data_IF_238470566422
#
_entry.id   IF_238470566422
#
_cell.length_a   1.000
_cell.length_b   1.000
_cell.length_c   1.000
_cell.angle_alpha   90.00
_cell.angle_beta   90.00
_cell.angle_gamma   90.00
#
_symmetry.space_group_name_H-M   'P 1'
#
loop_
_entity.id
_entity.type
_entity.pdbx_description
1 polymer ?
#
# COMPACT_ATOMS: atom_id res chain seq x y z
N UNK A 1 17.38 8.03 -25.91
CA UNK A 1 17.07 8.26 -24.18
C UNK A 1 16.20 6.92 -24.03
N UNK A 2 16.74 5.71 -23.38
CA UNK A 2 16.15 4.61 -23.18
C UNK A 2 15.66 4.31 -21.79
N UNK A 3 14.88 5.40 -21.04
CA UNK A 3 14.74 5.31 -19.31
C UNK A 3 13.51 5.00 -19.28
N UNK A 4 11.67 5.45 -20.33
CA UNK A 4 10.44 4.97 -19.71
C UNK A 4 9.66 4.74 -21.14
N UNK A 5 9.10 3.13 -21.25
CA UNK A 5 8.14 3.06 -22.00
C UNK A 5 6.95 3.65 -21.35
N UNK A 6 6.69 4.69 -22.86
CA UNK A 6 5.34 5.10 -22.69
C UNK A 6 4.44 4.40 -21.53
N UNK A 7 4.26 3.11 -22.20
CA UNK A 7 3.33 2.37 -20.70
C UNK A 7 3.63 2.27 -18.97
N UNK A 8 4.16 2.89 -18.82
CA UNK A 8 4.96 2.83 -17.36
C UNK A 8 4.86 4.21 -17.17
N UNK A 9 4.54 5.34 -17.61
CA UNK A 9 4.53 6.58 -16.82
C UNK A 9 3.54 6.59 -16.32
N UNK A 10 2.67 6.34 -16.08
CA UNK A 10 0.96 6.26 -15.08
C UNK A 10 1.46 5.59 -13.94
N UNK A 11 1.92 4.74 -13.82
CA UNK A 11 3.05 3.82 -12.55
C UNK A 11 3.78 4.21 -11.73
N UNK A 12 4.60 5.10 -13.23
CA UNK A 12 5.49 5.69 -12.49
C UNK A 12 5.82 7.04 -11.88
N UNK A 13 4.61 7.83 -11.88
CA UNK A 13 4.18 9.24 -11.77
C UNK A 13 3.42 8.79 -10.52
N UNK A 14 2.63 8.17 -9.97
CA UNK A 14 1.86 7.38 -8.79
C UNK A 14 3.30 7.55 -7.47
N UNK A 15 4.35 6.50 -8.30
CA UNK A 15 4.81 6.39 -7.28
C UNK A 15 6.05 7.15 -6.59
N UNK A 16 6.38 7.62 -8.14
CA UNK A 16 6.96 9.41 -7.61
C UNK A 16 5.93 10.47 -6.60
N UNK A 17 5.25 10.48 -6.85
CA UNK A 17 4.34 11.15 -5.42
C UNK A 17 4.20 10.51 -4.37
N UNK A 18 3.89 9.26 -4.72
CA UNK A 18 3.85 8.50 -3.28
C UNK A 18 4.99 8.06 -2.56
N UNK A 19 6.48 7.96 -3.21
CA UNK A 19 8.09 8.33 -2.54
C UNK A 19 8.20 9.72 -2.28
N UNK A 20 7.80 11.07 -2.32
CA UNK A 20 7.87 12.13 -1.78
C UNK A 20 7.08 12.10 -0.56
N UNK A 21 5.48 12.14 -0.32
CA UNK A 21 5.01 11.63 0.51
C UNK A 21 5.58 10.61 1.43
N UNK A 22 6.05 9.42 1.19
CA UNK A 22 6.83 8.57 2.19
C UNK A 22 8.10 9.15 2.78
N UNK A 23 9.09 9.73 1.96
CA UNK A 23 10.15 10.71 2.24
C UNK A 23 9.82 11.92 3.57
N UNK A 24 8.62 12.63 3.47
CA UNK A 24 8.26 13.92 4.27
C UNK A 24 7.47 13.09 5.61
N UNK A 25 7.14 12.65 5.37
CA UNK A 25 6.81 11.26 6.63
C UNK A 25 7.71 11.00 7.49
N UNK A 26 8.87 10.48 6.88
CA UNK A 26 10.07 9.85 7.27
C UNK A 26 10.77 11.01 7.94
N UNK A 27 10.67 12.02 7.80
CA UNK A 27 11.39 13.36 7.99
C UNK A 27 10.82 13.66 9.36
N UNK A 28 9.82 14.18 9.21
CA UNK A 28 8.95 14.25 10.41
C UNK A 28 8.94 13.65 11.24
N UNK A 29 8.67 12.32 10.84
CA UNK A 29 8.94 11.53 12.06
C UNK A 29 10.36 11.45 12.78
N UNK A 30 11.67 11.39 12.11
CA UNK A 30 12.83 11.48 12.57
C UNK A 30 13.27 12.47 13.39
N UNK A 31 12.81 13.88 12.90
CA UNK A 31 12.46 15.11 13.49
C UNK A 31 11.90 14.71 14.74
N UNK A 32 10.76 14.43 14.92
CA UNK A 32 10.09 14.53 16.25
C UNK A 32 10.28 13.05 16.91
N UNK A 33 10.64 12.07 16.68
CA UNK A 33 11.31 10.73 17.63
C UNK A 33 12.10 10.67 18.47
N UNK A 34 11.53 9.90 19.68
CA UNK A 34 12.64 9.80 20.70
C UNK A 34 14.20 9.08 20.18
N UNK A 35 15.20 9.22 20.86
CA UNK A 35 16.83 9.49 20.37
C UNK A 35 16.85 7.68 19.94
N UNK A 36 16.53 6.72 20.71
CA UNK A 36 16.35 5.18 20.83
C UNK A 36 15.69 4.87 19.38
N UNK A 37 14.68 5.82 19.12
CA UNK A 37 13.62 4.95 18.12
C UNK A 37 14.27 5.85 16.95
N UNK A 38 14.80 7.08 16.88
CA UNK A 38 15.41 7.81 16.27
C UNK A 38 16.35 7.25 15.44
N UNK A 39 17.23 6.12 15.72
CA UNK A 39 18.30 5.56 15.33
C UNK A 39 17.94 4.78 15.02
N UNK A 40 17.36 3.58 15.03
CA UNK A 40 16.51 2.64 14.73
C UNK A 40 15.52 2.94 13.03
N UNK A 41 15.61 4.04 12.88
CA UNK A 41 14.91 4.09 11.79
C UNK A 41 15.87 4.93 10.86
N UNK A 42 16.65 5.76 10.84
CA UNK A 42 17.71 6.29 10.29
C UNK A 42 18.25 4.98 9.89
N UNK A 43 18.34 3.90 10.88
CA UNK A 43 19.52 2.78 9.91
C UNK A 43 18.53 2.19 9.39
N UNK A 44 17.20 1.40 9.03
CA UNK A 44 16.35 1.07 8.72
C UNK A 44 16.34 1.65 7.44
N UNK A 45 16.31 3.23 6.99
CA UNK A 45 16.21 3.84 5.75
C UNK A 45 17.64 4.01 5.19
N UNK A 46 19.07 3.86 6.12
CA UNK A 46 20.49 3.64 5.12
C UNK A 46 20.40 2.09 4.34
N UNK A 47 19.73 1.34 5.12
CA UNK A 47 19.76 -0.15 4.69
C UNK A 47 19.00 0.23 3.49
N UNK A 48 17.93 0.52 3.34
CA UNK A 48 17.03 -0.23 2.35
C UNK A 48 17.17 1.01 1.34
N UNK A 49 17.78 2.13 1.40
CA UNK A 49 18.75 2.91 0.77
C UNK A 49 19.49 2.24 -0.27
N UNK A 50 20.59 1.90 0.66
CA UNK A 50 21.81 1.06 0.07
C UNK A 50 21.48 -0.40 -0.33
N UNK A 51 20.80 -1.24 0.27
CA UNK A 51 19.58 -2.45 -0.71
C UNK A 51 19.31 -1.94 -2.39
N UNK A 52 18.36 -0.85 -2.20
CA UNK A 52 18.15 0.03 -3.23
C UNK A 52 19.25 0.33 -4.40
N UNK A 53 20.38 1.12 -3.93
CA UNK A 53 21.00 1.14 -4.68
C UNK A 53 22.38 0.58 -5.40
N UNK A 54 22.18 -0.68 -4.43
CA UNK A 54 22.54 -2.03 -5.09
C UNK A 54 22.09 -3.05 -5.91
N UNK A 55 20.88 -2.89 -6.06
CA UNK A 55 20.03 -3.45 -6.47
C UNK A 55 20.23 -2.51 -8.30
N UNK A 56 19.34 -1.30 -8.50
CA UNK A 56 20.09 -0.41 -9.22
C UNK A 56 21.82 -0.90 -10.24
N UNK A 57 22.46 -0.73 -9.58
CA UNK A 57 24.03 -0.88 -9.75
C UNK A 57 24.20 -2.38 -10.27
N UNK A 58 23.79 -3.54 -10.04
CA UNK A 58 23.74 -4.97 -10.41
C UNK A 58 22.67 -4.73 -11.46
N UNK A 59 21.39 -3.85 -11.85
CA UNK A 59 20.64 -4.01 -12.17
C UNK A 59 21.25 -3.42 -13.69
N UNK A 60 21.60 -2.39 -13.42
CA UNK A 60 22.96 -1.38 -14.84
C UNK A 60 23.74 -1.85 -15.21
N UNK A 61 24.97 -2.90 -14.27
CA UNK A 61 26.33 -3.23 -15.44
C UNK A 61 26.30 -4.97 -14.96
N UNK A 62 24.91 -5.63 -14.98
CA UNK A 62 25.17 -7.23 -15.03
C UNK A 62 24.15 -7.85 -16.10
N UNK A 63 22.94 -6.87 -16.33
CA UNK A 63 21.85 -6.97 -16.82
C UNK A 63 21.81 -6.50 -18.46
N UNK A 64 21.92 -7.06 -19.41
CA UNK A 64 21.12 -6.24 -20.67
C UNK A 64 19.53 -5.55 -20.56
N UNK A 65 18.88 -4.87 -21.61
CA UNK A 65 17.82 -4.22 -21.43
C UNK A 65 16.54 -4.78 -21.39
N UNK A 66 16.50 -6.05 -21.82
CA UNK A 66 14.95 -6.84 -21.37
C UNK A 66 15.32 -7.91 -20.28
N UNK A 67 16.62 -8.18 -19.80
CA UNK A 67 16.11 -9.78 -18.54
C UNK A 67 16.47 -8.07 -17.68
N UNK A 68 16.91 -6.76 -17.53
CA UNK A 68 16.67 -5.85 -16.97
C UNK A 68 15.46 -5.42 -16.61
N UNK A 69 14.50 -5.45 -17.23
CA UNK A 69 12.97 -5.07 -16.97
C UNK A 69 12.14 -6.10 -16.17
N UNK A 70 12.63 -7.29 -17.01
CA UNK A 70 11.83 -8.75 -16.03
C UNK A 70 12.67 -8.88 -14.68
N UNK A 71 13.94 -8.26 -14.55
CA UNK A 71 14.48 -8.55 -13.34
C UNK A 71 13.99 -7.80 -12.29
N UNK A 72 14.16 -6.48 -12.75
CA UNK A 72 13.15 -4.86 -11.63
C UNK A 72 11.87 -5.27 -11.57
N UNK A 73 11.23 -5.77 -12.96
CA UNK A 73 9.61 -6.50 -12.33
C UNK A 73 8.94 -7.10 -11.77
N UNK A 74 10.00 -8.69 -11.37
CA UNK A 74 9.89 -9.48 -10.56
C UNK A 74 10.17 -9.08 -9.12
N UNK A 75 11.60 -8.03 -8.72
CA UNK A 75 11.59 -7.24 -7.57
C UNK A 75 10.23 -6.31 -6.93
N UNK A 76 9.99 -5.31 -8.07
CA UNK A 76 8.93 -4.59 -8.08
C UNK A 76 7.20 -5.37 -7.34
N UNK A 77 7.08 -6.46 -8.41
CA UNK A 77 5.37 -7.04 -7.88
C UNK A 77 6.10 -8.17 -6.56
N UNK A 78 7.32 -8.46 -6.17
CA UNK A 78 7.16 -9.04 -4.95
C UNK A 78 7.32 -7.69 -3.59
N UNK A 79 7.88 -6.90 -4.28
CA UNK A 79 7.66 -5.80 -3.04
C UNK A 79 6.28 -5.63 -2.91
N UNK A 80 5.14 -5.17 -3.95
CA UNK A 80 3.94 -4.50 -3.78
C UNK A 80 3.19 -6.26 -2.89
N UNK A 81 3.48 -7.32 -3.02
CA UNK A 81 2.91 -8.19 -2.95
C UNK A 81 3.22 -7.93 -1.12
N UNK A 82 4.55 -7.71 -0.61
CA UNK A 82 4.85 -7.53 0.77
C UNK A 82 3.88 -6.67 1.76
N UNK A 83 3.97 -5.77 0.71
CA UNK A 83 2.92 -4.47 1.05
C UNK A 83 1.23 -4.94 1.63
N UNK A 84 0.87 -6.30 0.77
CA UNK A 84 -0.18 -6.17 1.17
C UNK A 84 -0.34 -7.37 2.81
N UNK A 85 1.23 -7.51 3.43
CA UNK A 85 1.06 -7.47 5.04
C UNK A 85 0.36 -6.66 5.94
N UNK A 86 0.26 -5.80 5.23
CA UNK A 86 -0.24 -4.42 6.13
C UNK A 86 -1.82 -4.51 5.99
N UNK A 87 -2.65 -4.54 5.33
CA UNK A 87 -3.86 -4.45 4.96
C UNK A 87 -4.36 -5.97 5.69
N UNK A 88 -3.84 -6.87 5.87
CA UNK A 88 -4.02 -8.17 6.12
C UNK A 88 -3.82 -8.03 7.78
N UNK A 89 -3.08 -7.84 8.49
CA UNK A 89 -2.54 -7.06 9.54
C UNK A 89 -3.76 -6.26 10.09
N UNK A 90 -4.09 -5.56 9.47
CA UNK A 90 -5.55 -4.53 9.77
C UNK A 90 -6.61 -5.49 9.95
N UNK A 91 -7.36 -6.35 8.86
CA UNK A 91 -8.13 -7.24 8.92
C UNK A 91 -8.22 -8.04 10.09
N UNK A 92 -7.23 -8.66 10.60
CA UNK A 92 -6.79 -9.64 11.88
C UNK A 92 -6.89 -8.58 12.81
N UNK A 93 -7.00 -7.64 12.61
CA UNK A 93 -7.00 -6.98 14.30
C UNK A 93 -8.52 -6.58 14.49
N UNK A 94 -9.03 -6.45 13.25
CA UNK A 94 -10.64 -5.85 13.36
C UNK A 94 -11.53 -7.01 14.02
N UNK A 95 -11.14 -8.48 13.23
CA UNK A 95 -11.67 -9.58 13.98
C UNK A 95 -11.43 -9.67 15.00
N UNK A 96 -10.40 -9.55 16.15
CA UNK A 96 -9.56 -9.46 17.53
C UNK A 96 -10.29 -8.56 18.18
N UNK A 97 -10.27 -7.53 17.67
CA UNK A 97 -10.45 -6.08 18.39
C UNK A 97 -12.38 -5.86 18.64
N UNK A 98 -12.74 -6.64 17.57
CA UNK A 98 -14.29 -6.53 16.84
C UNK A 98 -14.69 -5.00 16.81
N UNK A 99 -13.85 -4.49 16.22
CA UNK A 99 -13.90 -2.73 16.28
C UNK A 99 -13.00 -2.01 14.79
N UNK A 100 -13.89 -1.44 14.10
CA UNK A 100 -13.96 -0.41 13.01
C UNK A 100 -12.47 0.92 12.75
N UNK A 101 -12.75 0.87 14.39
CA UNK A 101 -12.25 2.49 14.37
C UNK A 101 -10.46 2.42 14.19
N UNK A 102 -9.88 1.10 13.62
CA UNK A 102 -8.10 1.29 13.08
C UNK A 102 -8.93 1.30 11.86
N UNK A 103 -9.89 1.59 10.94
CA UNK A 103 -10.39 1.07 9.55
C UNK A 103 -10.87 2.29 8.91
N UNK A 104 -10.34 3.17 8.78
CA UNK A 104 -11.33 4.40 8.33
C UNK A 104 -11.79 3.70 6.37
N UNK A 105 -13.24 4.46 6.56
CA UNK A 105 -13.91 3.47 5.37
C UNK A 105 -13.58 4.24 4.25
N UNK A 106 -13.11 5.80 4.03
CA UNK A 106 -12.86 6.61 2.98
C UNK A 106 -11.04 5.98 2.58
N UNK A 107 -10.18 5.34 3.65
CA UNK A 107 -9.20 4.77 3.14
C UNK A 107 -9.21 3.75 2.58
N UNK A 108 -10.12 2.44 2.99
CA UNK A 108 -10.37 1.63 2.29
C UNK A 108 -10.96 1.31 0.81
N UNK A 109 -12.01 2.80 1.20
CA UNK A 109 -12.60 2.85 -0.61
C UNK A 109 -11.49 3.22 -1.48
N UNK A 110 -11.03 4.03 -1.17
CA UNK A 110 -9.57 4.99 -1.91
C UNK A 110 -8.91 3.75 -2.14
N UNK A 111 -8.11 3.32 -1.72
CA UNK A 111 -7.57 1.85 -1.89
C UNK A 111 -7.94 0.60 -3.27
N UNK A 112 -9.21 0.40 -2.55
CA UNK A 112 -9.94 -0.48 -3.27
C UNK A 112 -9.93 0.26 -5.14
N UNK A 113 -10.74 1.05 -4.89
CA UNK A 113 -10.67 2.05 -6.30
C UNK A 113 -9.46 2.34 -6.59
N UNK A 114 -8.27 2.56 -6.11
CA UNK A 114 -6.93 2.41 -6.95
C UNK A 114 -6.54 1.37 -7.14
N UNK A 115 -6.81 0.31 -6.41
CA UNK A 115 -6.27 -1.03 -7.50
C UNK A 115 -6.96 -1.37 -8.00
N UNK A 116 -8.49 -1.25 -7.86
CA UNK A 116 -9.44 -1.71 -9.49
C UNK A 116 -9.01 -0.93 -10.38
N UNK A 117 -8.58 0.58 -10.85
CA UNK A 117 -8.08 1.29 -11.85
C UNK A 117 -6.92 0.64 -12.59
N UNK A 118 -5.76 0.88 -11.63
CA UNK A 118 -4.75 0.10 -11.91
C UNK A 118 -4.90 -1.67 -12.66
N UNK A 119 -5.68 -2.86 -11.95
CA UNK A 119 -5.76 -3.55 -12.20
C UNK A 119 -6.43 -3.88 -13.95
N UNK A 120 -7.21 -2.43 -14.20
CA UNK A 120 -8.44 -2.17 -15.33
C UNK A 120 -7.07 -1.93 -16.34
N UNK A 121 -6.04 -0.89 -15.81
CA UNK A 121 -4.99 -0.45 -16.63
C UNK A 121 -4.02 -1.84 -17.34
N UNK A 122 -3.82 -2.58 -16.28
CA UNK A 122 -2.96 -3.68 -16.17
C UNK A 122 -3.35 -4.44 -17.75
N UNK A 123 -4.90 -4.91 -16.93
CA UNK A 123 -5.58 -5.51 -18.16
C UNK A 123 -5.74 -4.84 -19.65
N UNK A 124 -5.67 -3.55 -19.88
CA UNK A 124 -5.78 -2.88 -21.29
C UNK A 124 -4.39 -2.97 -21.22
N UNK A 125 -3.83 -2.66 -20.52
CA UNK A 125 -2.40 -3.12 -21.64
C UNK A 125 -1.57 -4.47 -21.82
N UNK A 126 -2.16 -5.62 -21.31
CA UNK A 126 -1.87 -6.62 -21.20
C UNK A 126 -0.55 -6.99 -20.64
N UNK A 127 -0.42 -6.43 -19.98
CA UNK A 127 0.94 -6.14 -18.43
C UNK A 127 0.75 -7.05 -16.94
N UNK A 128 1.12 -8.31 -17.14
CA UNK A 128 0.94 -9.15 -16.34
C UNK A 128 1.54 -8.84 -14.70
N UNK A 129 2.58 -7.68 -14.58
CA UNK A 129 3.95 -7.01 -13.74
C UNK A 129 2.53 -6.08 -13.18
N UNK A 130 1.83 -5.65 -13.45
CA UNK A 130 0.62 -4.64 -12.93
C UNK A 130 -0.53 -5.06 -12.46
N UNK A 131 -1.41 -6.07 -13.55
CA UNK A 131 -2.85 -6.88 -13.45
C UNK A 131 -2.55 -7.49 -12.14
N UNK A 132 -1.59 -8.64 -11.87
CA UNK A 132 -1.59 -9.60 -10.78
C UNK A 132 -1.51 -9.19 -9.47
N UNK A 133 -0.73 -7.97 -8.98
CA UNK A 133 -0.81 -7.62 -7.83
C UNK A 133 -1.70 -6.09 -7.74
N UNK A 134 -2.36 -6.01 -8.58
CA UNK A 134 -3.18 -4.91 -8.27
C UNK A 134 -4.95 -5.80 -8.17
N UNK A 135 -4.89 -6.56 -8.79
CA UNK A 135 -5.97 -7.83 -8.88
C UNK A 135 -6.26 -8.23 -7.19
N UNK A 136 -5.10 -8.38 -6.62
CA UNK A 136 -4.93 -9.05 -5.07
C UNK A 136 -5.10 -7.72 -4.60
N UNK A 137 -4.76 -6.73 -4.76
CA UNK A 137 -5.22 -5.38 -4.11
C UNK A 137 -6.62 -5.58 -4.06
N UNK A 138 -7.39 -5.36 -5.45
CA UNK A 138 -8.45 -5.09 -5.25
C UNK A 138 -9.29 -6.28 -4.23
N UNK A 139 -9.02 -7.13 -4.15
CA UNK A 139 -9.78 -8.81 -3.53
C UNK A 139 -9.97 -8.15 -2.06
N UNK A 140 -8.36 -7.73 -1.37
CA UNK A 140 -8.47 -7.31 -0.49
C UNK A 140 -8.92 -6.13 0.10
N UNK A 141 -9.04 -5.19 -0.95
CA UNK A 141 -9.76 -3.62 -1.05
C UNK A 141 -11.59 -4.03 -0.67
N UNK A 142 -11.48 -5.08 -1.56
CA UNK A 142 -13.59 -5.68 -1.31
C UNK A 142 -13.66 -6.46 -0.06
N UNK A 143 -12.46 -7.48 0.35
CA UNK A 143 -12.92 -7.71 1.93
C UNK A 143 -12.82 -6.90 2.83
N UNK A 144 -11.98 -5.92 2.81
CA UNK A 144 -11.92 -4.84 3.86
C UNK A 144 -13.27 -3.48 4.16
N UNK A 145 -13.72 -3.15 2.55
CA UNK A 145 -15.08 -2.71 2.96
C UNK A 145 -16.30 -3.44 2.89
N UNK A 146 -16.57 -4.51 3.11
CA UNK A 146 -17.18 -5.60 3.38
C UNK A 146 -17.54 -5.74 5.04
N UNK A 147 -15.72 -6.17 5.44
CA UNK A 147 -15.48 -6.10 6.87
C UNK A 147 -16.20 -4.79 7.94
N UNK A 148 -16.07 -3.68 7.30
CA UNK A 148 -16.19 -2.66 7.33
C UNK A 148 -17.32 -2.19 7.36
N UNK A 149 -18.62 -2.51 6.82
CA UNK A 149 -20.04 -2.70 6.59
C UNK A 149 -20.24 -3.97 7.43
N UNK A 150 -20.30 -4.51 7.69
CA UNK A 150 -20.54 -5.66 9.02
C UNK A 150 -20.16 -5.04 10.33
N UNK A 151 -19.22 -4.66 10.63
CA UNK A 151 -18.80 -4.31 11.82
C UNK A 151 -19.47 -2.59 12.09
N UNK A 152 -19.69 -2.06 11.23
CA UNK A 152 -20.42 -1.09 11.09
C UNK A 152 -22.29 -0.81 11.84
N UNK A 153 -22.84 -1.97 10.69
CA UNK A 153 -23.51 -2.12 11.13
C UNK A 153 -24.59 -2.81 12.63
N UNK A 154 -23.63 -3.77 12.55
CA UNK A 154 -23.41 -4.03 14.05
C UNK A 154 -23.19 -3.19 15.05
N UNK A 155 -22.25 -2.54 15.39
CA UNK A 155 -21.66 -1.98 16.32
C UNK A 155 -22.47 -0.02 16.20
N UNK A 156 -22.61 0.12 14.94
CA UNK A 156 -23.88 1.44 14.73
C UNK A 156 -25.04 1.43 15.03
N UNK A 157 -25.60 0.55 15.53
CA UNK A 157 -27.01 0.42 15.92
C UNK A 157 -27.09 0.28 17.57
N UNK A 158 -25.99 0.07 18.03
CA UNK A 158 -25.80 -0.08 19.46
C UNK A 158 -25.50 1.02 20.40
N UNK A 159 -25.37 2.51 19.62
CA UNK A 159 -25.54 3.80 19.78
C UNK A 159 -26.69 4.58 19.62
N UNK A 160 -27.78 4.01 19.04
CA UNK A 160 -28.41 4.68 18.62
C UNK A 160 -30.25 4.28 18.86
N UNK A 161 -30.07 4.31 20.43
CA UNK A 161 -31.25 4.70 20.99
C UNK A 161 -31.24 3.05 22.17
N UNK A 162 -31.57 3.59 23.27
CA UNK A 162 -33.14 4.97 23.90
C UNK A 162 -31.66 5.94 25.14
N UNK A 163 -31.77 6.58 24.60
CA UNK A 163 -31.64 8.03 25.54
C UNK A 163 -32.80 8.88 26.02
N UNK A 164 -34.45 8.35 24.74
CA UNK A 164 -35.11 8.99 24.60
C UNK A 164 -36.31 8.08 25.79
N UNK A 165 -36.11 6.75 26.34
CA UNK A 165 -36.72 6.48 27.08
C UNK A 165 -36.26 6.44 28.48
N UNK A 166 -35.55 7.45 28.75
CA UNK A 166 -35.45 8.39 30.49
C UNK A 166 -36.57 9.16 30.86
N UNK A 167 -37.11 10.51 29.90
CA UNK A 167 -37.95 11.69 29.84
C UNK A 167 -39.20 11.45 29.51
N UNK A 168 -39.75 10.17 29.59
CA UNK A 168 -41.40 10.00 29.38
C UNK A 168 -41.98 9.08 30.52
#
# INVERSE_FOLDING_TARGET
>A
MPIVSPEVILVATVNSIGAIFQFIYILIFILHADKARKLKMIGLLVAVSALFAVIVFVSLNFFESHARQMFVGYLSVFSLISMFASPLCVINLVFKTKSVEYMPFYLSLATFLMSLSFFAYGMLKYDPFISVPNGIGTILGITQLMLYFYYSSKYGEGSRDPLLASYA
#
